data_IF_131961200834
#
_entry.id   IF_131961200834
#
_cell.length_a   1.000
_cell.length_b   1.000
_cell.length_c   1.000
_cell.angle_alpha   90.00
_cell.angle_beta   90.00
_cell.angle_gamma   90.00
#
_symmetry.space_group_name_H-M   'P 1'
#
loop_
_entity.id
_entity.type
_entity.pdbx_description
1 polymer ?
#
# COMPACT_ATOMS: atom_id res chain seq x y z
N UNK A 1 15.51 8.29 -4.49
CA UNK A 1 14.66 7.43 -5.84
C UNK A 1 13.29 7.39 -4.79
N UNK A 2 12.41 8.53 -5.56
CA UNK A 2 10.86 8.82 -4.90
C UNK A 2 10.69 7.35 -4.53
N UNK A 3 9.95 7.24 -2.87
CA UNK A 3 9.52 6.47 -2.47
C UNK A 3 8.63 6.44 -0.96
N UNK A 4 7.57 6.09 -1.27
CA UNK A 4 6.51 6.02 -0.56
C UNK A 4 5.67 5.12 -0.37
N UNK A 5 5.75 4.74 1.18
CA UNK A 5 4.90 3.56 2.07
C UNK A 5 3.83 4.12 2.76
N UNK A 6 2.61 3.48 2.28
CA UNK A 6 1.20 3.33 2.73
C UNK A 6 0.88 2.30 3.58
N UNK A 7 1.07 2.56 5.00
CA UNK A 7 1.43 1.79 5.65
C UNK A 7 -0.14 1.32 6.43
N UNK A 8 -0.50 -0.02 7.03
CA UNK A 8 -1.44 -0.59 7.67
C UNK A 8 -3.13 -0.05 7.40
N UNK A 9 -2.94 0.06 5.79
CA UNK A 9 -4.50 0.26 5.19
C UNK A 9 -5.19 -0.52 5.95
N UNK A 10 -6.27 0.33 6.01
CA UNK A 10 -7.56 -0.91 6.56
C UNK A 10 -7.99 -1.74 5.51
N UNK A 11 -8.39 -1.31 4.12
CA UNK A 11 -8.73 -2.19 3.70
C UNK A 11 -8.09 -1.55 1.76
N UNK A 12 -7.55 -2.61 1.52
CA UNK A 12 -6.91 -2.29 -0.01
C UNK A 12 -7.43 -3.02 -1.05
N UNK A 13 -8.61 -2.37 -1.98
CA UNK A 13 -8.97 -2.94 -3.14
C UNK A 13 -8.15 -2.79 -4.46
N UNK A 14 -8.17 -3.90 -4.99
CA UNK A 14 -6.92 -4.34 -5.91
C UNK A 14 -7.49 -3.81 -7.44
N UNK A 15 -8.94 -4.40 -7.56
CA UNK A 15 -9.52 -4.33 -8.76
C UNK A 15 -8.63 -5.01 -9.97
N UNK A 16 -8.07 -6.30 -9.10
CA UNK A 16 -7.56 -7.52 -10.45
C UNK A 16 -8.75 -8.11 -10.47
N UNK A 17 -8.78 -9.26 -11.03
CA UNK A 17 -9.58 -9.86 -11.84
C UNK A 17 -10.49 -10.47 -11.48
N UNK A 18 -9.54 -11.12 -9.77
CA UNK A 18 -10.46 -11.28 -8.72
C UNK A 18 -11.08 -10.87 -7.58
N UNK A 19 -11.08 -9.45 -8.08
CA UNK A 19 -11.46 -8.55 -7.25
C UNK A 19 -10.93 -8.65 -5.53
N UNK A 20 -9.87 -9.02 -5.17
CA UNK A 20 -9.22 -8.84 -4.00
C UNK A 20 -9.15 -7.65 -3.43
N UNK A 21 -9.94 -8.34 -2.13
CA UNK A 21 -8.98 -7.45 -1.14
C UNK A 21 -8.36 -7.95 -0.06
N UNK A 22 -7.76 -6.58 0.41
CA UNK A 22 -6.13 -6.93 1.01
C UNK A 22 -6.48 -6.26 2.58
N UNK A 23 -6.66 -6.86 3.46
CA UNK A 23 -7.07 -5.87 4.91
C UNK A 23 -5.67 -5.96 5.39
N UNK A 24 -5.58 -4.66 6.38
CA UNK A 24 -4.57 -4.58 7.53
C UNK A 24 -3.41 -4.46 6.42
N UNK A 25 -3.31 -4.34 5.46
CA UNK A 25 -2.17 -4.56 4.64
C UNK A 25 -1.38 -3.11 4.18
N UNK A 26 0.14 -3.06 3.67
CA UNK A 26 0.39 -2.00 2.97
C UNK A 26 1.16 -1.95 1.26
N UNK A 27 1.44 -0.50 0.90
CA UNK A 27 1.88 -0.52 -0.14
C UNK A 27 2.71 0.13 -0.13
N UNK A 28 3.83 -0.40 -1.22
CA UNK A 28 4.72 0.17 -1.33
C UNK A 28 4.95 1.05 -2.94
N UNK A 29 4.95 2.29 -3.11
CA UNK A 29 5.24 3.18 -4.36
C UNK A 29 6.75 3.19 -4.12
N UNK A 30 7.61 3.00 -5.79
CA UNK A 30 8.74 3.64 -5.68
C UNK A 30 8.80 3.52 -7.26
N UNK A 31 9.58 5.58 -7.77
CA UNK A 31 9.47 6.12 -8.96
C UNK A 31 8.35 5.98 -9.90
N UNK A 32 7.20 6.01 -9.06
CA UNK A 32 5.71 6.23 -9.80
C UNK A 32 5.01 4.90 -9.88
N UNK A 33 5.95 3.65 -9.41
CA UNK A 33 5.13 2.39 -9.77
C UNK A 33 4.87 1.83 -8.30
N UNK A 34 4.01 0.90 -8.60
CA UNK A 34 3.67 0.05 -7.27
C UNK A 34 4.67 -1.13 -7.14
N UNK A 35 5.36 -0.58 -5.81
CA UNK A 35 6.74 -2.01 -6.71
C UNK A 35 6.37 -2.86 -5.38
N UNK A 36 5.26 -3.18 -4.49
CA UNK A 36 5.08 -3.93 -3.37
C UNK A 36 3.16 -3.62 -2.85
N UNK A 37 2.74 -4.92 -2.47
CA UNK A 37 1.55 -5.37 -1.85
C UNK A 37 1.62 -6.01 -1.01
N UNK A 38 1.81 -6.15 0.70
CA UNK A 38 1.55 -7.19 1.28
C UNK A 38 1.78 -6.02 2.96
N UNK A 39 1.33 -7.22 4.03
CA UNK A 39 0.88 -7.20 4.99
C UNK A 39 2.02 -6.49 6.12
N UNK A 40 3.38 -6.92 5.83
CA UNK A 40 4.39 -6.47 6.41
C UNK A 40 5.61 -5.92 5.49
N UNK A 41 5.73 -4.53 5.51
CA UNK A 41 6.70 -4.13 4.49
C UNK A 41 7.72 -3.57 5.26
N UNK A 42 8.87 -3.81 5.90
CA UNK A 42 9.98 -3.08 6.51
C UNK A 42 10.50 -2.50 5.22
N UNK A 43 10.93 -1.32 5.10
CA UNK A 43 11.36 -0.44 3.91
C UNK A 43 11.32 1.41 4.30
N UNK A 44 12.50 1.72 4.57
CA UNK A 44 12.67 3.23 4.65
C UNK A 44 12.21 3.68 3.62
N UNK A 45 11.28 4.01 3.61
CA UNK A 45 10.53 5.42 2.57
C UNK A 45 10.94 6.71 2.85
N UNK A 46 11.06 7.57 1.79
CA UNK A 46 11.10 9.15 2.29
C UNK A 46 10.00 9.64 2.49
N UNK A 47 8.59 8.77 2.31
CA UNK A 47 7.43 9.64 2.87
C UNK A 47 6.72 8.17 3.46
N UNK A 48 6.27 8.45 4.74
CA UNK A 48 5.22 7.49 5.14
C UNK A 48 3.70 8.54 5.64
N UNK A 49 2.97 7.09 4.84
CA UNK A 49 1.61 7.73 5.24
C UNK A 49 0.91 6.38 6.18
N UNK A 50 0.38 7.04 7.10
CA UNK A 50 -0.34 6.06 7.87
C UNK A 50 -1.62 5.70 7.49
N UNK A 51 -2.32 4.69 7.18
CA UNK A 51 -3.24 4.69 6.37
C UNK A 51 -4.34 3.82 7.47
N UNK A 52 -4.14 3.68 8.41
CA UNK A 52 -5.02 2.64 9.61
C UNK A 52 -6.05 3.01 9.47
N UNK A 53 -7.18 3.68 9.24
CA UNK A 53 -8.52 4.14 9.26
C UNK A 53 -8.60 4.41 7.27
N UNK A 54 -7.78 4.51 6.38
CA UNK A 54 -8.64 4.86 5.50
C UNK A 54 -8.28 3.07 4.05
N UNK A 55 -9.38 3.67 3.57
CA UNK A 55 -9.35 2.66 2.40
C UNK A 55 -8.36 3.24 1.12
N UNK A 56 -8.45 2.53 0.43
CA UNK A 56 -7.29 2.38 -0.65
C UNK A 56 -8.07 2.28 -1.97
N UNK A 57 -8.22 2.62 -2.68
CA UNK A 57 -8.64 2.33 -4.06
C UNK A 57 -7.56 2.61 -5.10
N UNK A 58 -7.76 2.32 -6.59
CA UNK A 58 -6.98 2.48 -7.75
C UNK A 58 -7.30 4.23 -8.13
#
# INVERSE_FOLDING_TARGET
MSSILIKNVKEIVTMDSERTRLKSCSLLIKDNKISKIACDIKFPAEKIIDGSDYFLYP
#
